data_IF_533517545209
#
_entry.id   IF_533517545209
#
_cell.length_a   1.000
_cell.length_b   1.000
_cell.length_c   1.000
_cell.angle_alpha   90.00
_cell.angle_beta   90.00
_cell.angle_gamma   90.00
#
_symmetry.space_group_name_H-M   'P 1'
#
loop_
_entity.id
_entity.type
_entity.pdbx_description
1 polymer ?
#
# COMPACT_ATOMS: atom_id res chain seq x y z
N UNK A 1 -27.61 -15.87 -7.32
CA UNK A 1 -27.47 -16.25 -5.42
C UNK A 1 -27.86 -14.82 -4.70
N UNK A 2 -28.21 -14.73 -3.53
CA UNK A 2 -28.36 -13.44 -2.77
C UNK A 2 -27.97 -14.01 -1.31
N UNK A 3 -27.34 -13.11 -0.49
CA UNK A 3 -26.60 -13.07 0.79
C UNK A 3 -27.21 -11.94 1.56
N UNK A 4 -27.35 -12.55 2.74
CA UNK A 4 -26.86 -11.16 3.78
C UNK A 4 -26.48 -11.49 4.58
N UNK A 5 -25.73 -10.16 4.88
CA UNK A 5 -24.35 -10.63 5.77
C UNK A 5 -25.05 -9.24 7.02
N UNK A 6 -24.64 -10.00 8.14
CA UNK A 6 -24.60 -8.39 9.03
C UNK A 6 -23.59 -7.83 9.61
N UNK A 7 -23.43 -6.91 10.30
CA UNK A 7 -22.14 -6.31 10.82
C UNK A 7 -21.45 -6.89 12.01
N UNK A 8 -20.10 -6.97 11.43
CA UNK A 8 -19.56 -8.04 12.75
C UNK A 8 -18.01 -7.01 12.95
N UNK A 9 -17.42 -6.88 14.01
CA UNK A 9 -16.58 -5.88 14.26
C UNK A 9 -17.38 -4.68 14.96
N UNK A 10 -16.51 -3.26 14.63
CA UNK A 10 -16.78 -1.96 15.29
C UNK A 10 -17.25 -1.12 14.30
N UNK A 11 -17.97 -1.56 13.44
CA UNK A 11 -19.26 -0.27 13.27
C UNK A 11 -20.22 -0.10 13.72
N UNK A 12 -19.70 1.86 14.22
CA UNK A 12 -20.12 2.18 15.15
C UNK A 12 -21.66 2.32 13.75
N UNK A 13 -23.14 2.45 14.44
CA UNK A 13 -24.56 2.57 13.90
C UNK A 13 -24.30 3.79 13.24
N UNK A 14 -24.74 3.41 11.54
CA UNK A 14 -24.87 4.33 10.58
C UNK A 14 -26.28 5.16 10.39
N UNK A 15 -26.10 6.30 10.09
CA UNK A 15 -27.32 7.18 10.08
C UNK A 15 -28.05 6.69 9.12
N UNK A 16 -29.19 7.27 9.13
CA UNK A 16 -29.88 6.77 7.91
C UNK A 16 -29.60 7.86 6.66
N UNK A 17 -29.07 9.24 6.82
CA UNK A 17 -28.33 10.43 5.77
C UNK A 17 -27.45 9.67 4.91
N UNK A 18 -26.29 9.10 6.00
CA UNK A 18 -25.22 8.36 5.12
C UNK A 18 -25.30 7.24 4.57
N UNK A 19 -25.93 6.40 5.10
CA UNK A 19 -26.96 5.17 4.34
C UNK A 19 -27.80 5.43 2.91
N UNK A 20 -28.53 6.45 3.09
CA UNK A 20 -29.56 7.31 1.80
C UNK A 20 -28.43 7.66 0.96
N UNK A 21 -27.20 8.24 1.08
CA UNK A 21 -26.38 8.93 0.10
C UNK A 21 -25.89 7.21 -1.04
N UNK A 22 -25.22 6.65 -0.54
CA UNK A 22 -25.15 5.34 -1.19
C UNK A 22 -26.55 4.53 -1.92
N UNK A 23 -27.85 4.70 -1.43
CA UNK A 23 -29.06 4.51 -2.04
C UNK A 23 -29.32 5.18 -3.04
N UNK A 24 -28.84 6.61 -3.63
CA UNK A 24 -28.99 7.47 -4.44
C UNK A 24 -29.64 6.85 -5.90
N UNK A 25 -28.32 6.40 -6.36
CA UNK A 25 -28.74 5.40 -7.16
C UNK A 25 -27.87 4.72 -7.26
N UNK A 26 -27.92 3.12 -8.11
CA UNK A 26 -26.87 2.53 -8.13
C UNK A 26 -25.91 2.86 -9.89
N UNK A 27 -26.14 3.88 -10.34
CA UNK A 27 -25.23 4.90 -10.96
C UNK A 27 -24.41 5.61 -10.73
N UNK A 28 -24.88 5.82 -9.26
CA UNK A 28 -24.25 6.80 -8.92
C UNK A 28 -22.42 6.41 -8.74
N UNK A 29 -21.25 7.56 -9.03
CA UNK A 29 -20.53 7.19 -8.20
C UNK A 29 -19.59 6.88 -7.38
N UNK A 30 -20.30 6.90 -6.35
CA UNK A 30 -19.97 6.68 -4.78
C UNK A 30 -20.75 5.21 -4.76
N UNK A 31 -21.75 4.73 -5.44
CA UNK A 31 -22.12 3.34 -5.22
C UNK A 31 -21.13 2.51 -5.74
N UNK A 32 -20.99 2.92 -7.08
CA UNK A 32 -19.86 2.41 -8.35
C UNK A 32 -18.47 1.99 -7.48
N UNK A 33 -17.75 2.92 -6.26
CA UNK A 33 -16.47 3.04 -5.81
C UNK A 33 -16.91 2.03 -5.40
N UNK A 34 -17.88 2.08 -4.41
CA UNK A 34 -18.15 0.88 -3.11
C UNK A 34 -18.72 -0.52 -3.65
N UNK A 35 -19.06 -0.58 -4.31
CA UNK A 35 -19.29 -1.69 -4.91
C UNK A 35 -18.57 -2.60 -5.64
N UNK A 36 -17.37 -2.03 -6.32
CA UNK A 36 -16.34 -2.00 -7.12
C UNK A 36 -14.71 -2.17 -5.88
N UNK A 37 -15.24 -1.74 -4.47
CA UNK A 37 -13.96 -2.15 -4.02
C UNK A 37 -14.50 -3.22 -2.88
N UNK A 38 -15.92 -3.78 -2.87
CA UNK A 38 -16.78 -4.99 -2.11
C UNK A 38 -16.30 -5.96 -2.85
N UNK A 39 -16.04 -5.94 -3.84
CA UNK A 39 -16.07 -6.69 -5.42
C UNK A 39 -14.79 -7.46 -4.84
N UNK A 40 -13.74 -6.40 -5.10
CA UNK A 40 -12.28 -6.56 -4.86
C UNK A 40 -11.88 -7.72 -3.32
N UNK A 41 -13.02 -7.18 -2.09
CA UNK A 41 -12.96 -7.88 -1.12
C UNK A 41 -12.76 -9.39 -0.78
N UNK A 42 -14.54 -9.67 -1.98
CA UNK A 42 -14.85 -10.69 -2.30
C UNK A 42 -13.81 -11.59 -2.94
N UNK A 43 -12.92 -10.74 -3.96
CA UNK A 43 -12.51 -11.42 -4.38
C UNK A 43 -11.10 -11.82 -4.42
N UNK A 44 -10.35 -11.97 -3.19
CA UNK A 44 -9.07 -12.02 -2.46
C UNK A 44 -8.59 -12.76 -2.48
N UNK A 45 -8.98 -14.04 -2.69
CA UNK A 45 -8.78 -15.70 -3.11
C UNK A 45 -8.61 -16.03 -4.34
N UNK A 46 -8.93 -15.23 -5.20
CA UNK A 46 -8.58 -15.40 -7.08
C UNK A 46 -7.10 -14.97 -7.20
N UNK A 47 -6.32 -15.77 -8.20
CA UNK A 47 -5.32 -15.44 -8.13
C UNK A 47 -5.11 -14.87 -9.98
N UNK A 48 -5.45 -13.70 -10.16
CA UNK A 48 -5.40 -12.71 -10.89
C UNK A 48 -5.09 -11.12 -10.67
N UNK A 49 -4.00 -10.29 -11.45
CA UNK A 49 -3.51 -8.87 -10.73
C UNK A 49 -4.74 -7.99 -12.20
N UNK A 50 -5.37 -8.73 -12.65
CA UNK A 50 -6.21 -8.25 -13.63
C UNK A 50 -7.33 -7.51 -13.02
N UNK A 51 -7.49 -6.15 -13.03
CA UNK A 51 -8.81 -5.56 -12.90
C UNK A 51 -9.91 -5.82 -13.54
N UNK A 52 -9.78 -5.77 -14.89
CA UNK A 52 -10.25 -5.51 -15.74
C UNK A 52 -11.40 -7.04 -16.21
N UNK A 53 -10.40 -7.92 -15.90
CA UNK A 53 -11.35 -9.58 -15.84
C UNK A 53 -11.62 -9.66 -14.59
N UNK A 54 -11.67 -9.21 -13.78
CA UNK A 54 -12.38 -9.25 -12.40
C UNK A 54 -13.60 -8.65 -12.50
N UNK A 55 -13.87 -7.51 -13.24
CA UNK A 55 -15.27 -6.69 -13.21
C UNK A 55 -16.07 -7.05 -14.68
N UNK A 56 -15.31 -7.64 -15.48
CA UNK A 56 -15.92 -8.89 -16.47
C UNK A 56 -16.56 -9.81 -15.83
N UNK A 57 -15.58 -10.49 -15.48
CA UNK A 57 -15.96 -11.93 -14.98
C UNK A 57 -17.42 -11.78 -13.62
N UNK A 58 -17.44 -10.72 -13.51
CA UNK A 58 -18.61 -10.28 -12.14
C UNK A 58 -19.64 -9.12 -12.73
N UNK A 59 -19.90 -9.11 -13.60
CA UNK A 59 -20.84 -8.01 -14.22
C UNK A 59 -22.10 -8.02 -13.99
N UNK A 60 -22.53 -9.37 -13.21
CA UNK A 60 -23.98 -9.37 -12.28
C UNK A 60 -23.79 -9.11 -10.80
N UNK A 61 -23.03 -8.84 -10.59
CA UNK A 61 -22.69 -8.71 -9.00
C UNK A 61 -22.68 -7.40 -8.63
N UNK A 62 -23.49 -7.63 -7.58
CA UNK A 62 -24.06 -5.82 -7.02
C UNK A 62 -24.38 -6.17 -5.16
N UNK A 63 -24.45 -4.89 -4.49
CA UNK A 63 -24.66 -4.76 -3.54
C UNK A 63 -25.72 -4.03 -2.71
N UNK A 64 -26.21 -4.21 -1.89
CA UNK A 64 -27.31 -3.48 -1.21
C UNK A 64 -26.97 -3.42 -0.04
N UNK A 65 -26.94 -1.70 0.39
CA UNK A 65 -27.10 -1.15 1.83
C UNK A 65 -28.59 -1.24 2.53
N UNK A 66 -28.63 -2.40 3.74
CA UNK A 66 -30.09 -2.28 4.01
C UNK A 66 -30.13 -1.62 5.15
N UNK A 67 -31.03 -1.24 5.70
CA UNK A 67 -31.37 -0.30 7.03
C UNK A 67 -32.21 -1.23 7.99
N UNK A 68 -32.15 -1.84 9.23
CA UNK A 68 -32.71 -2.19 10.33
C UNK A 68 -32.85 -1.95 11.17
N UNK A 69 -33.32 -2.24 12.61
CA UNK A 69 -34.14 -1.75 13.69
C UNK A 69 -32.16 -1.68 14.44
N UNK A 70 -31.72 -2.97 14.32
CA UNK A 70 -30.45 -3.12 14.67
C UNK A 70 -29.26 -2.39 14.39
N UNK A 71 -29.32 -2.01 13.09
CA UNK A 71 -28.08 -1.32 12.22
C UNK A 71 -28.66 -1.69 10.70
N UNK A 72 -26.88 -1.95 10.34
CA UNK A 72 -27.18 -1.84 8.48
C UNK A 72 -26.70 -3.27 8.38
N UNK A 73 -27.15 -3.74 7.45
CA UNK A 73 -26.85 -4.96 6.94
C UNK A 73 -26.20 -4.38 5.21
N UNK A 74 -25.56 -6.02 4.69
CA UNK A 74 -25.16 -6.13 3.55
C UNK A 74 -26.34 -6.99 2.62
N UNK A 75 -26.57 -6.70 1.89
CA UNK A 75 -27.39 -7.65 0.74
C UNK A 75 -26.67 -7.95 -0.58
N UNK A 76 -25.81 -9.28 -0.52
CA UNK A 76 -25.13 -9.62 -2.20
C UNK A 76 -25.91 -9.73 -2.89
N UNK A 77 -25.36 -9.69 -4.04
CA UNK A 77 -26.34 -10.24 -5.28
C UNK A 77 -25.00 -10.64 -5.83
N UNK A 78 -25.33 -12.00 -6.10
CA UNK A 78 -24.34 -13.04 -7.02
C UNK A 78 -23.16 -12.57 -6.58
N UNK A 79 -22.39 -12.68 -5.03
CA UNK A 79 -21.11 -12.64 -4.76
C UNK A 79 -20.32 -14.12 -5.29
N UNK A 80 -18.99 -13.45 -5.78
CA UNK A 80 -17.82 -14.74 -5.79
C UNK A 80 -17.78 -16.00 -4.73
N UNK A 81 -17.77 -17.37 -5.01
CA UNK A 81 -18.42 -18.48 -3.99
C UNK A 81 -17.21 -18.21 -3.29
N UNK A 82 -15.72 -17.93 -3.86
CA UNK A 82 -14.68 -18.41 -3.06
C UNK A 82 -14.79 -17.44 -1.40
N UNK A 83 -15.46 -16.37 -1.76
CA UNK A 83 -15.73 -15.83 -0.25
C UNK A 83 -16.50 -16.71 0.76
N UNK A 84 -17.07 -17.60 0.32
CA UNK A 84 -17.54 -18.78 1.33
C UNK A 84 -16.81 -20.30 1.69
N UNK A 85 -17.01 -19.90 2.75
CA UNK A 85 -17.05 -21.81 3.35
C UNK A 85 -18.59 -22.30 3.86
N UNK A 86 -18.97 -23.46 3.20
CA UNK A 86 -20.29 -24.47 3.35
C UNK A 86 -21.56 -23.18 3.35
N UNK A 87 -21.55 -22.12 2.54
CA UNK A 87 -22.22 -21.23 2.93
C UNK A 87 -22.27 -20.35 3.36
N UNK A 88 -21.51 -19.57 4.37
CA UNK A 88 -20.73 -19.11 4.73
C UNK A 88 -19.73 -18.38 4.80
N UNK A 89 -20.37 -16.77 4.70
CA UNK A 89 -18.82 -16.07 4.42
C UNK A 89 -17.56 -16.44 5.51
N UNK A 90 -16.42 -15.98 4.77
CA UNK A 90 -15.57 -15.97 6.28
C UNK A 90 -15.67 -14.66 6.69
N UNK A 91 -15.45 -14.82 7.62
CA UNK A 91 -14.77 -13.36 8.99
C UNK A 91 -14.08 -12.78 8.48
N UNK A 92 -13.36 -13.04 8.28
CA UNK A 92 -12.62 -11.64 7.86
C UNK A 92 -13.06 -10.67 6.60
N UNK A 93 -13.44 -11.65 5.69
CA UNK A 93 -14.23 -10.86 4.73
C UNK A 93 -15.13 -10.56 5.01
N UNK A 94 -16.07 -10.76 6.01
CA UNK A 94 -17.18 -9.73 6.09
C UNK A 94 -16.98 -8.61 6.80
N UNK A 95 -15.69 -8.85 7.91
CA UNK A 95 -15.20 -7.82 8.50
C UNK A 95 -14.60 -6.73 7.42
N UNK A 96 -13.93 -6.95 6.41
CA UNK A 96 -13.52 -5.88 5.15
C UNK A 96 -14.57 -5.01 4.91
N UNK A 97 -15.82 -6.04 3.99
CA UNK A 97 -16.85 -5.45 3.40
C UNK A 97 -17.28 -3.97 4.14
N UNK A 98 -17.18 -4.19 6.07
CA UNK A 98 -17.68 -2.98 6.60
C UNK A 98 -16.55 -1.88 6.58
N UNK A 99 -15.53 -2.73 7.11
CA UNK A 99 -13.97 -1.46 6.61
C UNK A 99 -14.39 -0.72 5.38
N UNK A 100 -14.70 -1.14 4.20
CA UNK A 100 -14.77 -0.75 3.00
C UNK A 100 -16.22 0.04 3.17
N UNK A 101 -17.41 0.07 3.78
CA UNK A 101 -17.93 0.65 4.06
C UNK A 101 -17.84 2.06 4.83
N UNK A 102 -17.52 1.73 5.55
CA UNK A 102 -16.89 2.80 6.77
C UNK A 102 -16.23 3.90 5.81
N UNK A 103 -15.45 3.76 5.42
CA UNK A 103 -13.71 4.46 5.31
C UNK A 103 -14.70 5.29 3.28
N UNK A 104 -14.71 4.28 3.09
CA UNK A 104 -16.04 5.23 1.63
C UNK A 104 -17.17 5.92 1.90
N UNK A 105 -17.93 5.67 2.69
CA UNK A 105 -18.83 6.77 3.26
C UNK A 105 -18.16 7.73 4.29
N UNK A 106 -17.45 7.54 5.13
CA UNK A 106 -16.66 9.29 5.89
C UNK A 106 -15.71 9.53 4.76
N UNK A 107 -14.99 9.25 3.84
CA UNK A 107 -14.37 10.07 3.29
C UNK A 107 -15.19 10.97 2.40
N UNK A 108 -16.44 10.61 1.39
CA UNK A 108 -16.85 10.85 0.82
C UNK A 108 -17.99 12.10 1.41
N UNK A 109 -18.88 11.81 3.30
CA UNK A 109 -19.33 12.73 4.34
C UNK A 109 -18.64 14.05 4.08
N UNK A 110 -17.30 13.86 4.68
CA UNK A 110 -16.30 14.48 5.10
C UNK A 110 -15.87 15.86 3.93
N UNK A 111 -15.17 14.80 3.11
CA UNK A 111 -14.18 15.58 1.92
C UNK A 111 -15.02 16.22 1.03
N UNK A 112 -16.43 15.91 0.40
CA UNK A 112 -17.02 16.58 -0.14
C UNK A 112 -18.00 17.84 0.12
N UNK A 113 -17.58 17.92 1.37
CA UNK A 113 -18.71 19.18 2.32
C UNK A 113 -17.66 19.95 3.05
N UNK A 114 -16.33 19.79 3.06
CA UNK A 114 -15.51 20.73 3.97
C UNK A 114 -15.08 21.66 3.01
N UNK A 115 -15.65 23.00 2.64
CA UNK A 115 -15.00 23.82 2.70
C UNK A 115 -13.81 24.51 2.93
N UNK A 116 -13.48 23.84 3.98
CA UNK A 116 -12.34 24.40 4.63
C UNK A 116 -10.66 23.92 4.26
N UNK A 117 -10.50 22.54 3.84
CA UNK A 117 -10.14 21.80 3.61
C UNK A 117 -9.33 22.29 2.22
N UNK A 118 -8.17 22.93 2.41
CA UNK A 118 -7.55 22.89 1.01
C UNK A 118 -6.51 21.95 0.68
N UNK A 119 -7.09 20.76 -0.43
CA UNK A 119 -6.16 18.98 -0.51
C UNK A 119 -5.09 19.40 -1.21
N UNK A 120 -4.98 20.97 -1.81
CA UNK A 120 -3.27 21.75 -2.36
C UNK A 120 -2.22 21.70 -0.88
N UNK A 121 -2.54 21.77 0.16
CA UNK A 121 -2.03 22.02 1.48
C UNK A 121 -1.33 21.33 1.96
N UNK A 122 -0.13 20.84 2.62
CA UNK A 122 0.83 19.62 2.87
C UNK A 122 0.17 19.40 4.47
N UNK A 123 -0.12 20.07 5.36
CA UNK A 123 -0.56 20.21 6.08
C UNK A 123 -2.04 19.67 6.91
N UNK A 124 -2.63 20.15 5.81
CA UNK A 124 -4.35 19.82 5.43
C UNK A 124 -4.33 18.44 5.29
N UNK A 125 -3.01 17.47 4.33
CA UNK A 125 -3.10 16.27 3.58
C UNK A 125 -2.97 15.75 4.62
N UNK A 126 -2.21 15.93 5.40
CA UNK A 126 -1.24 15.19 7.04
C UNK A 126 -2.52 15.22 7.86
N UNK A 127 -3.07 16.55 7.96
CA UNK A 127 -4.29 16.00 9.04
C UNK A 127 -5.97 15.06 8.70
N UNK A 128 -5.91 15.06 7.03
CA UNK A 128 -6.80 14.24 6.49
C UNK A 128 -6.68 12.99 6.72
N UNK A 129 -5.25 12.30 6.42
CA UNK A 129 -4.49 10.95 6.65
C UNK A 129 -4.81 10.56 7.99
N UNK A 130 -4.16 11.27 8.85
CA UNK A 130 -4.93 11.10 10.56
C UNK A 130 -6.21 11.02 10.84
N UNK A 131 -6.82 11.71 9.96
CA UNK A 131 -8.44 11.74 10.78
C UNK A 131 -9.15 10.09 10.14
N UNK A 132 -8.48 9.71 8.98
CA UNK A 132 -9.14 8.98 8.37
C UNK A 132 -8.42 7.09 9.43
N UNK A 133 -7.03 7.69 9.12
CA UNK A 133 -6.71 6.24 10.10
C UNK A 133 -7.36 6.39 11.91
N UNK A 134 -7.64 7.46 12.10
CA UNK A 134 -8.09 7.60 13.57
C UNK A 134 -9.80 6.93 13.47
N UNK A 135 -10.44 7.39 12.89
CA UNK A 135 -11.87 6.94 12.02
C UNK A 135 -11.84 5.28 12.28
N UNK A 136 -10.74 4.89 11.14
CA UNK A 136 -10.64 3.42 10.96
C UNK A 136 -10.13 2.68 12.47
N UNK A 137 -10.06 3.34 13.31
CA UNK A 137 -9.20 3.11 15.08
C UNK A 137 -7.86 2.33 14.33
N UNK A 138 -7.18 2.48 13.23
CA UNK A 138 -5.85 2.36 12.99
C UNK A 138 -4.84 2.83 14.25
N UNK A 139 -5.02 3.98 14.79
CA UNK A 139 -4.12 4.65 15.62
C UNK A 139 -4.59 4.32 16.77
N UNK A 140 -3.89 3.08 17.31
CA UNK A 140 -4.17 2.63 18.84
C UNK A 140 -3.81 2.87 20.09
N UNK A 141 -4.48 3.48 21.08
CA UNK A 141 -4.26 4.25 22.32
C UNK A 141 -3.32 3.27 22.62
N UNK A 142 -2.17 3.97 23.52
CA UNK A 142 -1.61 3.76 24.56
C UNK A 142 -0.49 2.32 23.88
N UNK A 143 -0.47 2.68 23.04
CA UNK A 143 0.63 1.47 22.30
C UNK A 143 2.14 1.88 22.48
N UNK A 144 3.07 1.45 22.77
CA UNK A 144 4.45 1.66 22.55
C UNK A 144 4.96 1.24 20.82
N UNK A 145 5.87 1.64 20.57
CA UNK A 145 6.61 1.41 18.81
C UNK A 145 6.37 -0.08 18.81
N UNK A 146 5.80 -0.49 17.55
CA UNK A 146 5.56 -1.76 17.18
C UNK A 146 5.13 -2.17 16.03
N UNK A 147 4.69 -1.14 15.35
CA UNK A 147 4.08 -1.24 14.12
C UNK A 147 5.24 -1.35 12.74
N UNK A 148 5.09 -2.66 12.11
CA UNK A 148 6.65 -2.79 11.04
C UNK A 148 5.94 -2.78 10.00
N UNK A 149 6.09 -1.90 8.75
CA UNK A 149 5.53 -1.77 7.63
C UNK A 149 6.66 -2.79 6.30
N UNK A 150 5.89 -3.45 5.96
CA UNK A 150 6.28 -4.41 4.93
C UNK A 150 5.91 -4.20 3.92
N UNK A 151 7.00 -3.83 2.65
CA UNK A 151 6.79 -3.59 1.50
C UNK A 151 7.57 -4.54 0.34
N UNK A 152 7.32 -5.01 -0.96
CA UNK A 152 7.58 -6.12 -1.53
C UNK A 152 6.57 -6.60 -3.19
N UNK A 153 7.33 -7.14 -3.85
CA UNK A 153 6.04 -7.47 -5.03
C UNK A 153 5.14 -8.38 -4.76
N UNK A 154 4.51 -7.79 -5.06
CA UNK A 154 2.96 -8.62 -5.65
C UNK A 154 3.17 -9.94 -6.51
N UNK A 155 4.07 -10.08 -7.05
CA UNK A 155 4.62 -11.31 -7.58
C UNK A 155 5.94 -11.38 -7.40
N UNK A 156 6.34 -12.68 -6.68
CA UNK A 156 7.16 -13.16 -6.30
C UNK A 156 7.34 -14.93 -6.30
N UNK A 157 8.67 -15.14 -6.44
CA UNK A 157 8.81 -17.07 -6.70
C UNK A 157 8.36 -17.33 -5.47
N UNK A 158 8.71 -18.87 -4.98
CA UNK A 158 8.11 -19.37 -3.76
C UNK A 158 9.44 -18.91 -3.01
N UNK A 159 10.85 -18.96 -3.10
CA UNK A 159 11.68 -18.94 -2.20
C UNK A 159 11.75 -17.73 -1.67
N UNK A 160 11.84 -16.64 -2.48
CA UNK A 160 10.84 -15.14 -1.83
C UNK A 160 10.70 -15.23 -1.36
N UNK A 161 8.75 -15.34 -1.44
CA UNK A 161 7.68 -15.76 -0.59
C UNK A 161 7.96 -16.51 1.21
N UNK A 162 8.83 -17.63 0.90
CA UNK A 162 8.84 -18.61 1.72
C UNK A 162 10.02 -17.20 3.10
N UNK A 163 10.78 -16.93 2.11
CA UNK A 163 11.93 -15.82 3.21
C UNK A 163 10.77 -14.74 3.62
N UNK A 164 10.17 -13.97 2.93
CA UNK A 164 8.91 -13.07 3.48
C UNK A 164 7.92 -13.61 4.77
N UNK A 165 7.93 -14.71 4.74
CA UNK A 165 7.24 -15.56 5.93
C UNK A 165 8.10 -16.11 6.77
N UNK A 166 9.34 -16.25 6.39
CA UNK A 166 10.11 -16.36 7.90
C UNK A 166 10.44 -15.42 8.51
N UNK A 167 10.33 -14.02 7.81
CA UNK A 167 11.02 -12.73 8.46
C UNK A 167 9.45 -12.75 9.32
N UNK A 168 8.36 -12.36 8.67
CA UNK A 168 7.01 -12.52 9.77
C UNK A 168 7.10 -12.99 10.44
N UNK A 169 7.24 -14.46 10.63
CA UNK A 169 7.62 -14.96 11.85
C UNK A 169 8.83 -14.77 12.66
N UNK A 170 9.61 -14.36 12.35
CA UNK A 170 10.80 -13.71 13.35
C UNK A 170 10.01 -12.46 14.02
N UNK A 171 9.27 -11.32 13.65
CA UNK A 171 8.81 -10.27 13.73
C UNK A 171 7.90 -11.05 15.01
N UNK A 172 6.92 -11.54 14.64
CA UNK A 172 5.99 -12.07 15.74
C UNK A 172 6.46 -12.77 16.62
N UNK A 173 7.27 -13.54 16.81
CA UNK A 173 8.55 -13.92 18.09
C UNK A 173 8.99 -12.49 18.64
N UNK A 174 8.86 -11.55 18.19
CA UNK A 174 9.55 -10.69 19.15
C UNK A 174 8.09 -9.57 19.08
N UNK A 175 6.92 -9.37 19.14
CA UNK A 175 5.62 -9.13 19.43
C UNK A 175 5.90 -8.14 18.51
N UNK A 176 6.06 -7.68 17.42
CA UNK A 176 5.85 -6.73 16.35
C UNK A 176 4.83 -7.12 15.42
N UNK A 177 3.79 -6.01 15.21
CA UNK A 177 2.27 -6.04 14.51
C UNK A 177 2.70 -5.49 12.70
N UNK A 178 2.44 -5.74 11.80
CA UNK A 178 2.81 -5.91 10.66
C UNK A 178 1.74 -4.78 9.95
N UNK A 179 2.47 -3.99 9.25
CA UNK A 179 1.39 -3.34 8.16
C UNK A 179 1.76 -3.54 6.48
N UNK A 180 1.11 -3.80 5.57
CA UNK A 180 1.25 -4.03 4.48
C UNK A 180 0.51 -3.43 3.44
N UNK A 181 0.43 -3.43 2.06
CA UNK A 181 -0.04 -3.35 0.96
C UNK A 181 -1.40 -4.32 0.78
N UNK A 182 -1.64 -4.54 1.45
CA UNK A 182 -2.81 -5.66 1.34
C UNK A 182 -2.88 -6.87 0.18
N UNK A 183 -2.40 -6.85 -0.34
CA UNK A 183 -2.21 -7.61 -1.74
C UNK A 183 -1.24 -8.93 -1.85
N UNK A 184 -1.15 -9.61 -2.29
CA UNK A 184 -0.85 -11.00 -2.28
C UNK A 184 1.18 -10.67 -2.14
N UNK A 185 1.58 -12.15 -2.16
CA UNK A 185 2.96 -12.24 -2.57
C UNK A 185 3.78 -11.43 -0.67
N UNK A 186 4.40 -10.30 -1.54
CA UNK A 186 5.43 -10.20 0.05
C UNK A 186 4.31 -9.15 0.73
N UNK A 187 3.23 -8.86 0.55
CA UNK A 187 2.54 -8.20 1.32
C UNK A 187 1.53 -8.97 2.14
N UNK A 188 1.77 -10.40 2.03
CA UNK A 188 0.72 -11.51 2.51
C UNK A 188 1.61 -12.34 3.39
N UNK A 189 2.76 -12.59 2.30
CA UNK A 189 3.44 -13.41 3.16
C UNK A 189 4.03 -13.43 4.74
N UNK A 190 4.42 -12.46 4.86
CA UNK A 190 5.02 -11.16 6.63
C UNK A 190 3.73 -11.56 7.48
N UNK A 191 2.47 -11.41 6.81
CA UNK A 191 1.49 -11.43 7.89
C UNK A 191 1.37 -13.01 8.26
N UNK A 192 1.32 -14.07 7.78
CA UNK A 192 1.10 -14.98 7.74
C UNK A 192 2.13 -16.09 8.67
N UNK A 193 3.46 -15.61 8.29
CA UNK A 193 4.48 -15.53 9.71
C UNK A 193 4.23 -15.24 10.75
N UNK A 194 4.00 -13.94 10.86
CA UNK A 194 3.61 -13.38 12.20
C UNK A 194 2.24 -14.31 13.15
N UNK A 195 1.32 -14.50 12.47
CA UNK A 195 0.60 -15.28 13.06
C UNK A 195 0.56 -16.35 13.78
N UNK A 196 2.26 -17.04 13.33
CA UNK A 196 2.59 -18.10 13.75
C UNK A 196 3.54 -17.74 15.33
N UNK A 197 4.14 -16.78 15.05
CA UNK A 197 5.32 -16.34 15.76
C UNK A 197 4.52 -15.69 16.55
N UNK A 198 3.22 -14.85 16.90
CA UNK A 198 2.90 -14.47 17.82
C UNK A 198 1.69 -15.26 18.65
N UNK A 199 0.95 -16.35 18.32
CA UNK A 199 0.55 -17.48 18.61
C UNK A 199 1.74 -18.19 19.41
N UNK A 200 2.65 -18.59 19.36
CA UNK A 200 3.67 -19.12 20.18
C UNK A 200 4.34 -18.19 21.39
N UNK A 201 4.00 -16.64 20.99
CA UNK A 201 4.33 -15.88 22.20
C UNK A 201 2.86 -15.40 22.62
N UNK A 202 1.77 -16.12 22.36
CA UNK A 202 0.41 -16.29 23.50
C UNK A 202 -0.32 -14.72 22.71
N UNK A 203 0.02 -13.67 22.22
CA UNK A 203 -0.18 -12.51 21.42
C UNK A 203 -1.80 -12.71 20.95
N UNK A 204 -2.60 -12.59 21.84
CA UNK A 204 -3.75 -12.38 21.13
C UNK A 204 -4.54 -11.60 20.13
N UNK A 205 -3.43 -9.65 20.94
CA UNK A 205 -4.37 -8.93 19.57
C UNK A 205 -3.13 -8.33 19.16
N UNK A 206 -2.74 -9.22 18.44
CA UNK A 206 -2.05 -9.34 17.00
C UNK A 206 -2.49 -8.38 15.96
N UNK A 207 -1.95 -6.96 15.26
CA UNK A 207 -2.35 -6.10 14.51
C UNK A 207 -1.71 -6.56 12.96
N UNK A 208 -2.57 -6.94 12.25
CA UNK A 208 -1.94 -7.10 10.56
C UNK A 208 -3.28 -5.95 9.62
N UNK A 209 -2.22 -4.84 9.78
CA UNK A 209 -2.55 -4.19 9.11
C UNK A 209 -2.98 -3.63 7.59
N UNK A 210 -4.03 -3.94 7.26
CA UNK A 210 -3.80 -3.55 5.41
C UNK A 210 -4.19 -2.23 5.21
N UNK A 211 -3.46 -1.36 4.70
CA UNK A 211 -3.39 0.28 3.73
C UNK A 211 -3.62 -0.01 2.43
N UNK A 212 -5.08 0.25 1.59
CA UNK A 212 -5.31 0.41 0.25
C UNK A 212 -5.89 1.46 -0.06
N UNK A 213 -6.12 1.59 -1.59
CA UNK A 213 -6.83 2.56 -1.65
C UNK A 213 -8.01 1.90 -3.08
N UNK A 214 -9.05 3.03 -3.61
CA UNK A 214 -9.77 2.51 -4.54
C UNK A 214 -8.98 2.18 -5.91
N UNK A 215 -7.63 2.91 -6.42
CA UNK A 215 -7.46 2.31 -8.10
C UNK A 215 -6.84 1.08 -8.14
N UNK A 216 -6.04 0.68 -6.79
CA UNK A 216 -5.35 -0.49 -6.54
C UNK A 216 -6.16 -1.62 -6.06
N UNK A 217 -7.05 -1.73 -5.01
CA UNK A 217 -7.53 -2.82 -4.59
C UNK A 217 -7.85 -3.91 -5.06
N UNK A 218 -8.46 -3.64 -6.39
CA UNK A 218 -9.03 -4.68 -7.18
C UNK A 218 -7.21 -5.50 -7.86
N UNK A 219 -6.73 -5.05 -7.89
CA UNK A 219 -5.53 -5.61 -8.68
C UNK A 219 -4.76 -6.47 -7.80
N UNK A 220 -4.53 -5.83 -6.47
CA UNK A 220 -4.25 -6.29 -5.30
C UNK A 220 -4.74 -6.25 -3.77
N UNK A 221 -5.64 -6.74 -4.49
CA UNK A 221 -6.85 -7.77 -3.20
C UNK A 221 -6.71 -7.82 -1.25
N UNK A 222 -6.89 -7.12 -0.46
CA UNK A 222 -6.80 -7.70 0.89
C UNK A 222 -6.91 -9.26 1.21
N UNK A 223 -5.85 -9.73 1.20
CA UNK A 223 -5.70 -11.05 1.99
C UNK A 223 -6.31 -11.20 2.64
N UNK A 224 -6.81 -12.38 3.15
CA UNK A 224 -7.90 -13.10 4.61
C UNK A 224 -7.26 -12.54 5.62
N UNK A 225 -5.83 -12.82 5.77
CA UNK A 225 -5.08 -12.19 7.44
C UNK A 225 -5.20 -10.80 7.55
N UNK A 226 -5.23 -9.77 7.10
CA UNK A 226 -5.83 -8.71 7.27
C UNK A 226 -6.86 -8.87 8.72
N UNK A 227 -6.64 -8.25 9.43
CA UNK A 227 -7.85 -7.58 10.65
C UNK A 227 -8.04 -6.17 10.80
N UNK A 228 -7.23 -5.53 10.59
CA UNK A 228 -7.50 -4.23 10.28
C UNK A 228 -7.47 -3.44 8.66
N UNK A 229 -8.36 -3.36 8.17
CA UNK A 229 -8.47 -2.74 6.62
C UNK A 229 -8.72 -1.10 7.01
N UNK A 230 -8.06 -0.49 6.11
CA UNK A 230 -7.99 0.76 5.71
C UNK A 230 -8.37 1.00 4.30
N UNK A 231 -9.20 2.15 3.75
CA UNK A 231 -8.95 2.39 2.42
C UNK A 231 -8.82 4.16 2.54
N UNK A 232 -7.65 3.81 2.01
CA UNK A 232 -6.96 5.85 1.88
C UNK A 232 -7.81 6.15 0.37
N UNK A 233 -7.86 7.24 0.21
CA UNK A 233 -8.33 8.32 -0.53
C UNK A 233 -7.88 7.84 -1.88
N UNK A 234 -6.08 7.76 -2.28
CA UNK A 234 -5.53 8.13 -3.16
C UNK A 234 -4.22 7.35 -3.09
N UNK A 235 -3.15 7.26 -3.29
CA UNK A 235 -1.84 6.32 -3.13
C UNK A 235 -0.73 7.04 -2.73
N UNK A 236 -0.77 8.82 -2.80
CA UNK A 236 -0.01 9.68 -2.12
C UNK A 236 -0.51 9.54 -0.34
N UNK A 237 -1.84 9.13 -0.32
CA UNK A 237 -2.06 9.58 1.17
C UNK A 237 -2.16 8.36 1.68
N UNK A 238 -2.02 6.57 0.89
CA UNK A 238 -1.72 5.48 0.99
C UNK A 238 0.12 5.71 1.70
N UNK A 239 0.52 6.03 0.88
CA UNK A 239 2.10 6.47 0.93
C UNK A 239 2.60 7.11 2.65
N UNK A 240 1.70 8.38 3.00
CA UNK A 240 2.10 8.72 3.74
C UNK A 240 1.55 8.32 4.96
N UNK A 241 0.19 7.56 5.36
CA UNK A 241 -0.35 6.38 6.02
C UNK A 241 0.63 5.44 6.76
N UNK A 242 1.64 4.82 5.23
CA UNK A 242 2.37 3.99 5.59
C UNK A 242 3.71 4.63 6.97
N UNK A 243 4.59 5.80 6.47
CA UNK A 243 5.29 6.51 7.10
C UNK A 243 5.00 6.88 8.04
N UNK A 244 3.48 7.42 8.51
CA UNK A 244 3.31 7.93 9.86
C UNK A 244 2.81 7.12 10.79
N UNK A 245 2.60 5.96 10.09
CA UNK A 245 1.42 4.90 10.97
C UNK A 245 3.29 3.54 11.54
N UNK A 246 3.76 3.28 10.60
CA UNK A 246 5.21 2.91 10.56
C UNK A 246 6.65 2.98 12.17
N UNK A 247 6.96 2.15 12.53
CA UNK A 247 7.51 2.63 13.17
C UNK A 247 9.38 1.89 13.14
N UNK A 248 9.32 1.15 11.88
CA UNK A 248 10.23 0.89 10.59
C UNK A 248 9.58 -0.12 9.87
N UNK A 249 10.73 0.50 8.30
CA UNK A 249 10.08 -0.30 7.41
C UNK A 249 10.60 -1.53 6.87
N UNK A 250 10.38 -2.69 6.39
CA UNK A 250 11.21 -3.84 5.72
C UNK A 250 10.99 -3.59 4.37
N UNK A 251 11.75 -3.88 2.99
CA UNK A 251 11.56 -3.70 1.48
C UNK A 251 12.21 -4.93 1.64
N UNK A 252 11.32 -6.07 0.58
CA UNK A 252 11.93 -7.34 -0.30
C UNK A 252 11.59 -6.74 -1.46
N UNK A 253 12.47 -7.62 -2.14
CA UNK A 253 12.39 -7.69 -3.81
C UNK A 253 11.22 -7.38 -3.92
N UNK A 254 11.03 -6.82 -5.38
CA UNK A 254 9.64 -6.36 -5.69
C UNK A 254 9.98 -5.38 -7.25
N UNK A 255 8.54 -5.11 -7.69
CA UNK A 255 8.72 -4.65 -9.14
C UNK A 255 8.79 -3.02 -8.77
N UNK A 256 7.92 -2.36 -9.99
CA UNK A 256 7.68 -0.76 -9.89
C UNK A 256 7.38 -0.26 -9.06
N UNK A 257 5.68 -0.86 -8.30
CA UNK A 257 5.16 -0.24 -6.70
C UNK A 257 6.26 -0.46 -5.58
N UNK A 258 7.30 -1.00 -5.67
CA UNK A 258 8.17 -1.25 -4.89
C UNK A 258 9.08 -0.28 -4.56
N UNK A 259 9.40 -0.12 -5.88
CA UNK A 259 10.63 1.17 -6.22
C UNK A 259 10.32 2.66 -6.05
N UNK A 260 8.79 2.33 -6.33
CA UNK A 260 7.93 3.82 -5.99
C UNK A 260 7.86 4.17 -4.45
N UNK A 261 7.94 3.37 -3.33
CA UNK A 261 7.49 2.96 -2.50
C UNK A 261 8.76 2.93 -1.44
N UNK A 262 10.51 2.76 -2.37
CA UNK A 262 11.33 3.11 -1.72
C UNK A 262 11.82 4.82 -2.05
N UNK A 263 11.57 4.79 -3.07
CA UNK A 263 12.08 6.64 -3.80
C UNK A 263 11.41 7.27 -2.81
N UNK A 264 10.20 6.99 -2.43
CA UNK A 264 9.11 7.67 -1.94
C UNK A 264 10.07 8.29 -0.25
N UNK A 265 10.12 6.73 0.70
CA UNK A 265 11.01 6.90 1.78
C UNK A 265 11.95 7.79 2.15
N UNK A 266 12.79 7.53 0.74
CA UNK A 266 14.00 7.86 0.72
C UNK A 266 14.30 9.30 0.57
N UNK A 267 13.63 10.07 -0.44
CA UNK A 267 12.82 11.43 -0.70
C UNK A 267 12.81 12.35 0.90
N UNK A 268 12.02 11.32 1.39
CA UNK A 268 11.75 12.45 2.78
C UNK A 268 12.58 11.98 3.89
N UNK A 269 13.29 10.93 4.10
CA UNK A 269 14.17 10.41 5.02
C UNK A 269 15.88 11.38 4.48
N UNK A 270 16.04 11.92 3.28
CA UNK A 270 16.83 13.40 2.69
C UNK A 270 17.01 14.28 3.05
N UNK A 271 15.08 14.41 3.64
CA UNK A 271 15.08 15.86 4.12
C UNK A 271 15.66 16.60 5.09
N UNK A 272 16.37 17.18 5.50
CA UNK A 272 17.31 18.17 6.17
C UNK A 272 16.37 17.95 7.54
N UNK A 273 15.15 18.47 7.61
CA UNK A 273 14.52 18.03 9.16
C UNK A 273 14.10 16.85 9.46
N UNK A 274 14.83 15.64 8.52
CA UNK A 274 14.71 14.22 9.00
C UNK A 274 15.78 14.03 9.57
N UNK A 275 17.08 14.57 9.85
CA UNK A 275 18.10 13.93 9.55
C UNK A 275 18.35 13.20 10.81
N UNK A 276 17.53 13.88 12.00
CA UNK A 276 17.74 13.29 13.32
C UNK A 276 17.06 12.30 13.60
N UNK A 277 15.63 12.29 12.67
CA UNK A 277 14.67 11.25 12.88
C UNK A 277 14.99 9.65 12.48
N UNK A 278 15.44 8.88 13.76
CA UNK A 278 15.35 7.53 13.55
C UNK A 278 14.57 6.52 13.30
N UNK A 279 14.86 6.18 11.90
CA UNK A 279 13.46 5.37 11.44
C UNK A 279 14.61 4.07 10.65
N UNK A 280 14.47 2.61 10.98
CA UNK A 280 14.50 1.77 10.63
C UNK A 280 14.24 1.48 9.44
N UNK A 281 15.25 1.07 8.57
CA UNK A 281 14.83 1.00 7.14
C UNK A 281 15.91 -0.09 6.63
N UNK A 282 15.16 -1.63 6.40
CA UNK A 282 16.09 -2.85 5.83
C UNK A 282 15.57 -3.15 4.95
N UNK A 283 16.33 -3.95 3.74
CA UNK A 283 16.44 -4.17 2.66
C UNK A 283 16.76 -5.56 3.09
N UNK A 284 15.98 -6.33 2.02
CA UNK A 284 16.46 -7.95 2.45
C UNK A 284 15.50 -8.84 1.76
N UNK A 285 16.18 -9.95 1.36
CA UNK A 285 15.46 -10.84 0.88
C UNK A 285 16.12 -12.52 1.39
N UNK A 286 16.60 -13.86 0.39
CA UNK A 286 17.12 -14.81 0.21
C UNK A 286 18.30 -14.63 -0.43
N UNK A 287 19.10 -15.72 -0.49
CA UNK A 287 20.33 -15.33 -1.03
C UNK A 287 19.91 -15.56 -2.48
N UNK A 288 19.54 -15.68 -3.21
CA UNK A 288 18.93 -14.83 -4.82
C UNK A 288 18.77 -13.93 -5.04
N UNK A 289 18.46 -13.21 -4.04
CA UNK A 289 18.15 -11.99 -4.30
C UNK A 289 19.41 -11.05 -4.10
N UNK A 290 20.65 -11.30 -3.95
CA UNK A 290 21.55 -10.60 -3.59
C UNK A 290 21.92 -9.69 -4.89
N UNK A 291 22.03 -10.18 -5.87
CA UNK A 291 22.73 -9.57 -6.90
C UNK A 291 20.84 -8.31 -7.54
N UNK A 292 19.72 -8.49 -6.79
CA UNK A 292 18.78 -7.74 -7.37
C UNK A 292 18.68 -6.48 -6.12
N UNK A 293 19.62 -6.96 -4.76
CA UNK A 293 20.08 -5.81 -4.05
C UNK A 293 21.24 -4.80 -4.50
N UNK A 294 21.92 -5.58 -5.02
CA UNK A 294 23.64 -5.13 -5.35
C UNK A 294 22.88 -3.87 -6.50
N UNK A 295 22.06 -4.27 -7.60
CA UNK A 295 21.49 -3.30 -8.50
C UNK A 295 20.35 -2.40 -8.19
N UNK A 296 19.60 -2.99 -6.93
CA UNK A 296 19.05 -1.16 -5.97
C UNK A 296 19.97 -0.75 -5.45
N UNK A 297 20.93 -1.11 -4.92
CA UNK A 297 21.96 -0.29 -4.02
C UNK A 297 22.96 1.16 -5.52
N UNK A 298 23.38 0.32 -6.25
CA UNK A 298 24.22 0.52 -7.43
C UNK A 298 23.14 2.48 -8.01
N UNK A 299 21.70 1.54 -7.78
CA UNK A 299 20.73 2.42 -8.63
C UNK A 299 20.47 3.76 -7.71
N UNK A 300 20.26 3.79 -6.32
CA UNK A 300 20.25 4.25 -5.38
C UNK A 300 21.58 5.52 -4.61
N UNK A 301 22.63 4.60 -5.33
CA UNK A 301 24.11 5.41 -4.98
C UNK A 301 23.94 6.39 -6.52
N UNK A 302 23.88 6.34 -7.51
CA UNK A 302 24.40 6.87 -8.77
C UNK A 302 23.11 8.10 -8.37
N UNK A 303 21.74 8.21 -8.19
CA UNK A 303 21.12 8.77 -8.14
C UNK A 303 20.56 9.87 -7.51
N UNK A 304 20.53 8.94 -6.05
CA UNK A 304 20.88 9.74 -4.65
C UNK A 304 21.74 9.74 -4.11
N UNK A 305 22.11 9.34 -4.31
CA UNK A 305 24.16 9.05 -3.63
C UNK A 305 23.87 8.51 -2.01
N UNK A 306 25.54 8.30 -1.94
CA UNK A 306 25.90 7.45 -0.40
C UNK A 306 25.24 8.19 0.91
N UNK A 307 24.53 9.41 0.88
CA UNK A 307 23.41 9.63 1.62
C UNK A 307 22.41 9.04 1.65
N UNK A 308 21.48 8.57 0.49
CA UNK A 308 20.52 7.48 0.61
C UNK A 308 20.90 6.37 1.36
N UNK A 309 22.05 6.39 0.56
CA UNK A 309 22.62 4.33 1.00
C UNK A 309 22.62 4.40 2.27
N UNK A 310 23.24 5.29 3.52
CA UNK A 310 23.27 5.96 4.74
C UNK A 310 21.55 5.49 5.55
N UNK A 311 20.45 5.77 4.47
CA UNK A 311 19.34 5.23 5.13
C UNK A 311 18.81 4.80 5.40
N UNK A 312 19.80 3.30 5.06
CA UNK A 312 19.01 2.00 4.84
C UNK A 312 19.74 0.66 5.14
N UNK A 313 19.83 -0.41 5.51
CA UNK A 313 20.41 -1.32 5.86
C UNK A 313 19.97 -2.36 4.62
N UNK A 314 21.32 -3.14 4.19
CA UNK A 314 21.00 -4.44 3.22
C UNK A 314 21.34 -5.72 4.55
N UNK A 315 20.34 -6.83 4.21
CA UNK A 315 20.73 -7.96 4.53
C UNK A 315 19.93 -9.18 4.52
N UNK A 316 21.23 -9.80 3.56
CA UNK A 316 20.89 -11.27 2.81
C UNK A 316 20.87 -12.31 3.39
N UNK A 317 19.53 -13.21 3.26
CA UNK A 317 19.55 -14.43 4.00
C UNK A 317 19.18 -14.86 5.79
N UNK A 318 19.12 -13.53 6.28
CA UNK A 318 18.72 -13.74 7.72
C UNK A 318 18.05 -12.86 7.97
N UNK A 319 16.61 -13.86 8.57
CA UNK A 319 15.32 -13.50 9.06
C UNK A 319 15.81 -12.90 10.60
N UNK A 320 16.16 -13.95 11.30
CA UNK A 320 16.27 -13.50 12.56
C UNK A 320 17.15 -12.25 13.05
N UNK A 321 18.25 -11.69 12.09
CA UNK A 321 18.37 -10.13 12.30
C UNK A 321 18.21 -9.28 11.81
N UNK A 322 17.41 -9.23 10.57
CA UNK A 322 16.08 -8.60 10.25
C UNK A 322 15.27 -8.18 11.43
N UNK A 323 14.70 -9.27 12.35
CA UNK A 323 13.46 -8.98 12.85
C UNK A 323 14.17 -8.39 14.61
N UNK A 324 15.55 -9.29 14.58
CA UNK A 324 16.11 -8.52 15.88
C UNK A 324 16.72 -6.45 16.04
N UNK A 325 17.08 -6.25 14.42
CA UNK A 325 17.23 -4.92 14.24
C UNK A 325 16.27 -4.38 13.93
N UNK A 326 15.50 -4.41 13.91
CA UNK A 326 13.79 -3.72 13.66
C UNK A 326 13.47 -3.59 15.25
N UNK A 327 13.15 -4.45 16.25
CA UNK A 327 13.54 -4.69 17.24
C UNK A 327 13.90 -3.66 18.23
N UNK A 328 15.36 -3.50 17.76
CA UNK A 328 16.28 -2.80 18.43
C UNK A 328 15.73 -1.26 17.83
N UNK A 329 15.43 -1.21 16.50
CA UNK A 329 14.64 0.54 16.06
C UNK A 329 13.52 0.39 17.00
N UNK A 330 12.32 -0.16 17.23
CA UNK A 330 11.84 0.17 17.82
C UNK A 330 11.70 1.23 19.23
N UNK A 331 12.99 0.43 20.19
CA UNK A 331 13.37 1.45 21.39
C UNK A 331 14.04 3.05 21.02
N UNK A 332 14.72 2.41 19.81
CA UNK A 332 15.61 4.46 19.23
C UNK A 332 14.38 4.92 18.75
N UNK A 333 13.29 4.39 18.34
CA UNK A 333 12.04 5.37 17.87
C UNK A 333 11.32 5.81 19.14
N UNK A 334 11.15 4.99 20.12
CA UNK A 334 10.55 5.33 21.16
C UNK A 334 11.29 6.11 22.51
N UNK A 335 12.17 5.94 22.28
CA UNK A 335 13.26 7.35 23.26
C UNK A 335 13.10 8.29 22.22
N UNK A 336 13.18 8.48 21.11
CA UNK A 336 13.09 9.80 20.18
C UNK A 336 12.29 10.55 20.25
N UNK A 337 10.51 9.82 20.33
CA UNK A 337 9.54 10.32 20.74
C UNK A 337 9.03 10.72 21.37
N UNK A 338 9.88 10.08 22.53
CA UNK A 338 9.48 10.64 23.99
C UNK A 338 10.80 12.26 24.61
N UNK A 339 11.34 12.25 23.28
CA UNK A 339 12.41 13.38 23.93
C UNK A 339 12.02 14.52 23.12
N UNK A 340 11.29 14.31 21.84
CA UNK A 340 10.69 15.78 21.15
C UNK A 340 9.47 15.44 21.60
N UNK A 341 8.54 15.01 22.24
CA UNK A 341 7.05 15.05 22.44
C UNK A 341 6.18 14.65 21.29
N UNK A 342 6.30 13.77 20.35
CA UNK A 342 5.81 13.25 19.45
C UNK A 342 5.32 12.24 19.94
N UNK A 343 3.76 11.52 19.11
CA UNK A 343 2.98 10.62 19.28
C UNK A 343 3.50 9.30 18.86
N UNK A 344 3.52 8.32 19.37
CA UNK A 344 4.11 6.88 19.48
C UNK A 344 3.09 6.14 18.33
N UNK A 345 2.07 6.55 18.12
CA UNK A 345 1.22 6.24 17.32
C UNK A 345 1.09 6.62 15.70
N UNK A 346 1.35 8.29 15.79
CA UNK A 346 1.17 8.79 14.36
C UNK A 346 2.67 9.61 14.48
N UNK A 347 3.30 9.25 13.58
CA UNK A 347 4.49 10.37 13.56
C UNK A 347 4.49 11.70 12.78
N UNK A 348 3.89 12.43 14.24
CA UNK A 348 3.98 13.77 13.77
C UNK A 348 4.88 14.68 13.21
N UNK A 349 6.04 14.78 13.80
CA UNK A 349 7.36 15.34 13.67
C UNK A 349 8.07 15.16 11.97
N UNK A 350 7.29 13.86 11.31
CA UNK A 350 8.07 13.45 10.05
C UNK A 350 8.25 14.65 8.75
N UNK A 351 8.68 15.27 8.88
CA UNK A 351 8.83 16.18 7.48
C UNK A 351 7.91 15.93 6.57
N UNK A 352 7.08 16.14 5.38
CA UNK A 352 7.00 15.17 4.30
C UNK A 352 6.52 16.77 3.51
N UNK A 353 7.12 16.68 1.65
CA UNK A 353 7.41 17.48 1.20
C UNK A 353 5.91 17.81 0.32
N UNK A 354 5.11 18.39 -0.29
CA UNK A 354 4.16 18.47 -0.90
C UNK A 354 4.40 17.76 -1.79
N UNK A 355 5.46 17.87 -2.78
CA UNK A 355 5.68 16.74 -3.71
C UNK A 355 5.40 15.56 -3.94
N UNK A 356 5.71 15.00 -2.14
CA UNK A 356 5.02 13.62 -1.90
C UNK A 356 3.44 13.52 -1.65
N UNK A 357 3.14 14.22 -1.27
CA UNK A 357 1.67 14.20 -1.00
C UNK A 357 0.85 14.73 -2.03
N UNK A 358 1.07 15.42 -2.93
CA UNK A 358 0.22 16.12 -3.64
C UNK A 358 -0.15 14.94 -4.70
N UNK A 359 -1.95 14.55 -5.29
CA UNK A 359 -2.37 13.58 -5.80
C UNK A 359 -1.21 13.71 -7.71
N UNK A 360 -1.16 12.57 -8.44
CA UNK A 360 0.00 12.68 -9.14
C UNK A 360 -1.12 11.42 -10.01
N UNK A 361 -1.44 11.94 -11.42
CA UNK A 361 -2.58 11.59 -12.28
C UNK A 361 -1.44 11.21 -13.64
N UNK A 362 -1.26 10.44 -13.88
CA UNK A 362 -0.01 10.12 -15.21
C UNK A 362 -1.32 10.03 -16.03
N UNK A 363 -0.61 11.04 -17.26
CA UNK A 363 -1.10 10.91 -18.69
C UNK A 363 0.43 11.22 -19.68
N UNK A 364 0.52 10.92 -20.80
CA UNK A 364 1.22 10.61 -21.99
C UNK A 364 2.40 12.34 -21.68
N UNK A 365 1.89 12.98 -21.84
CA UNK A 365 2.07 14.63 -21.73
C UNK A 365 2.75 14.71 -20.09
N UNK A 366 2.22 14.70 -18.90
CA UNK A 366 2.66 14.77 -17.65
C UNK A 366 4.26 13.70 -17.31
N UNK A 367 3.77 12.59 -18.26
CA UNK A 367 5.45 11.13 -18.02
C UNK A 367 6.20 11.60 -18.70
N UNK A 368 6.20 12.67 -20.07
CA UNK A 368 7.27 12.38 -20.58
C UNK A 368 7.62 14.15 -20.50
N UNK A 369 6.94 15.05 -19.53
CA UNK A 369 7.93 16.46 -18.84
C UNK A 369 8.16 16.19 -17.62
N UNK A 370 8.49 15.01 -16.71
CA UNK A 370 9.17 14.48 -15.31
C UNK A 370 10.43 14.91 -15.12
N UNK A 371 10.65 15.62 -14.34
CA UNK A 371 12.45 16.19 -14.77
C UNK A 371 13.15 15.71 -14.22
N UNK A 372 13.77 14.38 -14.89
CA UNK A 372 14.16 13.24 -14.61
C UNK A 372 15.84 13.54 -15.16
N UNK A 373 16.80 14.76 -14.53
CA UNK A 373 18.08 14.77 -14.19
C UNK A 373 18.63 14.32 -13.40
N UNK A 374 20.18 14.22 -13.35
CA UNK A 374 21.15 14.10 -11.99
C UNK A 374 21.05 15.73 -11.20
N UNK A 375 21.25 16.36 -12.16
CA UNK A 375 21.89 18.20 -11.09
C UNK A 375 20.98 18.70 -11.07
N UNK A 376 19.87 18.26 -10.28
CA UNK A 376 19.02 18.57 -9.10
C UNK A 376 19.30 18.05 -8.21
N UNK A 377 18.55 19.26 -6.83
CA UNK A 377 18.41 18.49 -5.78
C UNK A 377 17.97 17.29 -5.69
N UNK A 378 18.30 16.15 -4.97
CA UNK A 378 18.10 14.57 -4.81
C UNK A 378 16.97 14.57 -4.20
N UNK A 379 16.36 15.40 -3.47
CA UNK A 379 15.21 15.47 -2.78
C UNK A 379 14.02 15.54 -4.27
N UNK A 380 14.14 16.60 -4.92
CA UNK A 380 12.91 16.66 -6.11
C UNK A 380 13.74 15.38 -7.09
N UNK A 381 14.50 14.73 -7.64
CA UNK A 381 14.60 13.98 -7.87
C UNK A 381 14.45 12.70 -7.54
N UNK A 382 14.09 12.56 -6.28
CA UNK A 382 13.90 11.28 -6.08
C UNK A 382 12.25 11.31 -5.88
N UNK A 383 11.01 12.85 -5.78
CA UNK A 383 9.78 12.85 -6.27
C UNK A 383 9.50 13.01 -7.83
N UNK A 384 10.54 12.62 -8.42
CA UNK A 384 9.69 12.91 -9.71
C UNK A 384 10.31 11.07 -10.34
N UNK A 385 11.10 10.98 -9.75
CA UNK A 385 11.77 9.01 -9.96
C UNK A 385 10.37 8.30 -9.26
N UNK A 386 10.36 8.87 -7.99
CA UNK A 386 8.31 8.23 -7.41
C UNK A 386 7.25 8.34 -8.20
N UNK A 387 7.48 9.65 -8.97
CA UNK A 387 5.91 9.79 -10.15
C UNK A 387 6.23 9.20 -11.49
N UNK A 388 7.63 8.98 -11.53
CA UNK A 388 7.99 8.20 -12.68
C UNK A 388 7.45 6.07 -12.69
N UNK A 389 7.45 5.60 -11.68
CA UNK A 389 7.14 4.50 -11.13
C UNK A 389 5.99 3.86 -10.85
N UNK A 390 5.10 5.72 -10.21
CA UNK A 390 4.14 5.88 -10.07
C UNK A 390 2.90 5.40 -11.11
N UNK A 391 3.41 6.24 -12.54
CA UNK A 391 2.98 6.01 -13.97
C UNK A 391 3.06 4.86 -14.30
N UNK A 392 4.44 4.06 -14.54
CA UNK A 392 4.55 2.38 -14.62
C UNK A 392 3.33 1.67 -14.20
N UNK A 393 3.35 1.86 -12.64
CA UNK A 393 2.49 0.99 -11.98
C UNK A 393 0.96 1.42 -12.50
N UNK A 394 0.54 2.76 -12.61
CA UNK A 394 -1.02 2.69 -13.23
C UNK A 394 -1.30 2.14 -14.86
N UNK A 395 -0.16 2.27 -15.14
CA UNK A 395 -0.27 2.15 -17.05
C UNK A 395 -0.01 0.15 -17.01
N UNK A 396 0.22 -0.39 -15.62
CA UNK A 396 0.18 -2.00 -15.45
C UNK A 396 -1.46 -2.33 -14.40
N UNK A 397 -2.09 -1.73 -13.98
CA UNK A 397 -2.83 -2.26 -13.01
C UNK A 397 -4.33 -1.57 -13.13
N UNK A 398 -4.20 0.21 -12.70
CA UNK A 398 -5.02 1.10 -13.44
C UNK A 398 -6.29 1.32 -14.24
N UNK A 399 -7.32 0.80 -13.99
CA UNK A 399 -8.55 0.58 -15.50
C UNK A 399 -8.22 1.62 -16.64
N UNK A 400 -8.30 3.10 -16.20
CA UNK A 400 -8.38 4.14 -17.13
C UNK A 400 -6.84 4.63 -17.74
N UNK A 401 -6.01 4.52 -16.62
CA UNK A 401 -4.52 4.50 -17.51
C UNK A 401 -4.21 3.31 -18.40
N UNK A 402 -4.81 2.21 -18.07
CA UNK A 402 -4.34 0.99 -19.28
C UNK A 402 -4.99 1.37 -20.46
N UNK A 403 -6.62 2.15 -20.49
CA UNK A 403 -6.97 2.25 -21.97
C UNK A 403 -5.64 3.32 -22.63
N UNK A 404 -5.60 4.59 -21.65
CA UNK A 404 -4.94 5.21 -22.24
C UNK A 404 -3.59 4.76 -22.84
N UNK A 405 -3.08 3.67 -22.34
CA UNK A 405 -1.46 3.16 -23.30
C UNK A 405 -2.23 2.23 -24.51
N UNK A 406 -3.22 1.62 -24.63
CA UNK A 406 -4.14 0.60 -25.94
C UNK A 406 -4.20 2.15 -26.53
N UNK A 407 -4.78 3.12 -26.53
CA UNK A 407 -5.02 4.13 -27.37
C UNK A 407 -3.88 4.94 -28.09
N UNK A 408 -3.20 5.14 -26.81
CA UNK A 408 -1.76 6.10 -27.73
C UNK A 408 -0.70 5.43 -27.41
N UNK A 409 -0.41 4.53 -27.18
CA UNK A 409 0.75 3.70 -27.29
C UNK A 409 1.59 3.82 -25.55
N UNK A 410 2.76 3.67 -25.31
CA UNK A 410 3.42 3.47 -23.85
C UNK A 410 3.60 4.83 -23.81
N UNK A 411 3.78 5.22 -22.55
CA UNK A 411 4.35 6.30 -21.78
C UNK A 411 6.07 6.61 -22.54
N UNK A 412 6.28 7.73 -22.61
CA UNK A 412 7.77 8.37 -22.99
C UNK A 412 8.14 8.81 -21.84
N UNK A 413 9.33 8.51 -21.11
CA UNK A 413 10.11 8.58 -20.62
C UNK A 413 11.45 9.18 -20.77
N UNK A 414 11.49 10.51 -20.53
CA UNK A 414 13.12 10.67 -20.99
C UNK A 414 13.66 11.87 -20.35
N UNK A 415 14.72 11.95 -20.11
CA UNK A 415 15.50 12.94 -19.14
C UNK A 415 17.12 12.66 -19.10
N UNK A 416 17.73 12.79 -17.83
CA UNK A 416 19.37 13.05 -18.64
C UNK A 416 19.73 11.23 -18.88
N UNK A 417 20.46 10.94 -20.30
CA UNK A 417 21.07 9.86 -21.10
C UNK A 417 21.47 8.61 -19.95
N UNK A 418 22.53 9.49 -18.85
CA UNK A 418 22.90 8.40 -18.07
C UNK A 418 21.58 7.63 -17.13
N UNK A 419 20.90 8.79 -16.27
CA UNK A 419 19.71 8.12 -15.78
C UNK A 419 19.06 7.46 -16.26
N UNK A 420 18.47 7.52 -17.35
CA UNK A 420 17.61 7.03 -18.85
C UNK A 420 18.05 5.58 -18.84
N UNK A 421 19.51 5.48 -19.08
CA UNK A 421 20.05 4.18 -19.13
C UNK A 421 20.00 3.55 -17.94
N UNK A 422 20.26 3.72 -16.91
CA UNK A 422 19.91 3.08 -15.49
C UNK A 422 18.59 2.34 -15.10
N UNK A 423 17.45 3.58 -15.48
CA UNK A 423 16.25 3.18 -15.39
C UNK A 423 15.87 2.18 -16.29
N UNK A 424 16.33 2.28 -17.61
CA UNK A 424 16.08 0.98 -18.79
C UNK A 424 16.83 -0.14 -18.14
N UNK A 425 17.98 -0.18 -17.38
CA UNK A 425 17.90 -1.48 -17.19
C UNK A 425 17.84 -2.10 -16.01
N UNK A 426 17.21 -1.48 -14.89
CA UNK A 426 16.96 -1.71 -13.86
C UNK A 426 14.78 -2.30 -14.35
N UNK A 427 14.66 -1.33 -15.35
CA UNK A 427 13.42 -2.22 -15.20
C UNK A 427 13.12 -3.15 -16.21
N UNK A 428 14.19 -3.70 -17.13
CA UNK A 428 13.92 -4.55 -18.07
C UNK A 428 14.60 -5.54 -17.10
N UNK A 429 15.61 -5.18 -15.59
CA UNK A 429 15.72 -6.31 -15.27
C UNK A 429 14.20 -6.95 -14.31
N UNK A 430 13.37 -6.00 -14.08
CA UNK A 430 11.77 -6.27 -13.36
C UNK A 430 11.07 -7.00 -14.36
N UNK A 431 11.27 -6.67 -15.47
CA UNK A 431 10.69 -7.77 -16.82
C UNK A 431 11.38 -9.19 -16.89
N UNK A 432 12.31 -9.30 -16.66
CA UNK A 432 13.28 -10.63 -16.91
C UNK A 432 12.51 -11.72 -15.57
N UNK A 433 12.60 -10.81 -14.83
CA UNK A 433 12.49 -11.76 -12.94
C UNK A 433 11.14 -11.75 -12.91
N UNK A 434 9.91 -11.30 -13.79
CA UNK A 434 8.69 -11.66 -14.04
C UNK A 434 7.84 -10.70 -12.76
N UNK A 435 8.70 -9.48 -12.20
CA UNK A 435 8.15 -8.81 -11.04
C UNK A 435 7.25 -7.77 -11.48
N UNK A 436 6.56 -7.20 -12.94
CA UNK A 436 5.41 -6.76 -13.64
C UNK A 436 4.11 -7.00 -13.72
N UNK A 437 3.85 -8.49 -13.60
CA UNK A 437 3.22 -8.88 -13.79
C UNK A 437 3.13 -10.40 -13.22
N UNK A 438 1.80 -10.97 -12.72
CA UNK A 438 1.70 -12.74 -12.49
C UNK A 438 2.22 -13.40 -13.49
N UNK A 439 2.57 -14.95 -13.06
CA UNK A 439 2.47 -15.76 -14.40
C UNK A 439 1.46 -16.36 -14.79
N UNK A 440 1.39 -16.34 -16.55
CA UNK A 440 0.39 -16.68 -17.78
C UNK A 440 0.83 -16.13 -18.25
N UNK A 441 0.90 -14.91 -18.79
CA UNK A 441 1.10 -14.33 -20.28
C UNK A 441 2.41 -12.89 -20.18
N UNK A 442 2.93 -13.12 -21.12
CA UNK A 442 4.00 -11.88 -21.65
C UNK A 442 3.47 -10.61 -21.38
N UNK A 443 4.51 -10.31 -20.45
CA UNK A 443 4.66 -8.32 -20.17
C UNK A 443 5.10 -7.80 -21.46
N UNK A 444 3.89 -6.61 -21.39
CA UNK A 444 4.44 -5.61 -22.74
C UNK A 444 4.08 -4.48 -21.81
N UNK A 445 5.41 -3.61 -21.72
CA UNK A 445 5.42 -2.44 -20.87
C UNK A 445 4.89 -1.62 -21.68
N UNK A 446 4.35 -0.84 -20.49
CA UNK A 446 3.25 0.23 -20.60
C UNK A 446 4.08 1.86 -20.38
N UNK A 447 5.96 1.85 -20.82
CA UNK A 447 6.47 2.70 -21.05
C UNK A 447 7.99 2.35 -22.00
N UNK A 448 8.23 3.39 -22.44
CA UNK A 448 9.41 3.09 -22.91
C UNK A 448 10.37 4.41 -22.62
N UNK A 449 11.61 4.12 -22.54
CA UNK A 449 12.80 4.71 -22.18
C UNK A 449 13.46 5.86 -23.65
N UNK A 450 13.35 6.89 -23.27
CA UNK A 450 13.91 8.02 -24.22
C UNK A 450 15.53 8.09 -24.41
N UNK A 451 16.42 7.55 -25.03
CA UNK A 451 17.65 7.99 -24.87
C UNK A 451 18.19 9.09 -25.46
#
# INVERSE_FOLDING_TARGET
MIVKVSPKGSMDQLSQLEVDRLKKSAKSALYQLYRNCSLAVLAAGLKTDNSKALFEQYKNFDINVLQRERGVKLELINPPEQAFVDGQIITGIQEHLFSVLRDILYISDKYETLKYINLANASHITNVVFDILRNARAIAPMKDPNVVVCWGGHSINAIEYQYTREVGYQLGLRELDICTGCGPGAMEGPMKGAAIGHAKQRIKNARYIGLTEPSIIAAEPPNQIVNELVILPDIEKRLEAFVRLGHGIIIFPGGAGTAEELLYILGILLNKENQETPFPLILTGPTESADYFIKIDEFIAATLGDEAQKKYQIIIDNPAEVARVMKQGMEQVKAYRRATGDAYQYQWALKIEAEFQLPFIPSHDVMANLDLHLNIDKAKLAANLRKAFSGIVAGNVKSDTIKQIEHLGPFQLKGDPILMDMMDNLLSAFVQQQRMKLPGTAYVPCYQIVK
#
